data_IF_153592622122
#
_entry.id   IF_153592622122
#
_cell.length_a   1.000
_cell.length_b   1.000
_cell.length_c   1.000
_cell.angle_alpha   90.00
_cell.angle_beta   90.00
_cell.angle_gamma   90.00
#
_symmetry.space_group_name_H-M   'P 1'
#
loop_
_entity.id
_entity.type
_entity.pdbx_description
1 polymer ?
#
# COMPACT_ATOMS: atom_id res chain seq x y z
N UNK A 1 -13.70 -12.37 12.03
CA UNK A 1 -12.22 -12.98 12.29
C UNK A 1 -11.45 -11.57 11.70
N UNK A 2 -10.04 -11.66 12.63
CA UNK A 2 -9.13 -10.50 12.25
C UNK A 2 -7.79 -11.11 12.04
N UNK A 3 -7.71 -11.19 10.13
CA UNK A 3 -6.44 -11.99 10.13
C UNK A 3 -5.51 -10.97 9.17
N UNK A 4 -4.13 -10.72 9.84
CA UNK A 4 -3.39 -10.20 9.46
C UNK A 4 -2.16 -10.95 8.40
N UNK A 5 -2.46 -10.82 7.07
CA UNK A 5 -1.41 -12.32 5.87
C UNK A 5 -0.70 -10.60 5.28
N UNK A 6 1.07 -11.35 5.75
CA UNK A 6 2.11 -10.94 4.89
C UNK A 6 1.80 -11.29 3.79
N UNK A 7 2.22 -9.93 2.71
CA UNK A 7 2.41 -10.31 1.12
C UNK A 7 3.98 -10.25 0.89
N UNK A 8 4.76 -9.56 1.76
CA UNK A 8 6.13 -9.69 1.63
C UNK A 8 6.77 -8.96 3.02
N UNK A 9 8.15 -9.17 2.87
CA UNK A 9 9.11 -8.46 3.90
C UNK A 9 9.10 -8.88 5.28
N UNK A 10 8.88 -10.19 5.20
CA UNK A 10 8.82 -11.35 6.22
C UNK A 10 10.60 -11.93 5.88
N UNK A 11 11.51 -11.69 6.25
CA UNK A 11 13.29 -12.57 6.25
C UNK A 11 13.93 -11.62 4.81
N UNK A 12 13.27 -11.04 4.09
CA UNK A 12 13.74 -10.24 3.18
C UNK A 12 13.52 -8.54 3.44
N UNK A 13 14.35 -7.88 3.46
CA UNK A 13 14.89 -6.61 3.00
C UNK A 13 13.86 -6.18 1.71
N UNK A 14 13.12 -4.72 2.25
CA UNK A 14 11.74 -4.62 1.35
C UNK A 14 10.69 -5.29 1.30
N UNK A 15 10.00 -5.23 0.11
CA UNK A 15 8.55 -5.92 -0.40
C UNK A 15 7.71 -5.58 0.98
N UNK A 16 7.76 -4.85 1.54
CA UNK A 16 6.70 -4.70 2.75
C UNK A 16 5.75 -4.58 2.35
N UNK A 17 4.51 -5.56 2.60
CA UNK A 17 3.30 -5.75 2.66
C UNK A 17 2.46 -6.31 3.34
N UNK A 18 1.50 -5.77 3.51
CA UNK A 18 0.42 -6.59 4.91
C UNK A 18 -0.91 -6.58 4.64
N UNK A 19 -1.39 -7.21 4.30
CA UNK A 19 -3.18 -7.11 4.45
C UNK A 19 -3.82 -7.31 5.79
N UNK A 20 -4.78 -6.47 6.14
CA UNK A 20 -5.51 -6.53 7.78
C UNK A 20 -6.81 -6.79 7.14
N UNK A 21 -7.79 -7.73 7.13
CA UNK A 21 -8.49 -7.95 7.06
C UNK A 21 -9.48 -8.77 8.12
N UNK A 22 -10.63 -7.65 8.15
CA UNK A 22 -11.97 -7.91 8.94
C UNK A 22 -12.71 -8.38 8.64
N UNK A 23 -13.67 -9.31 8.16
CA UNK A 23 -15.17 -9.96 7.74
C UNK A 23 -15.20 -9.57 6.51
N UNK A 24 -15.55 -8.30 6.19
CA UNK A 24 -16.01 -8.26 4.54
C UNK A 24 -14.63 -7.10 4.23
N UNK A 25 -13.70 -6.66 4.95
CA UNK A 25 -13.69 -5.58 4.48
C UNK A 25 -11.80 -5.08 4.94
N UNK A 26 -10.61 -4.81 3.51
CA UNK A 26 -9.75 -5.70 3.34
C UNK A 26 -8.53 -3.82 3.32
N UNK A 27 -7.70 -3.97 4.32
CA UNK A 27 -6.88 -2.62 4.19
C UNK A 27 -5.61 -3.11 3.80
N UNK A 28 -4.66 -2.43 3.13
CA UNK A 28 -3.41 -2.85 2.94
C UNK A 28 -2.70 -1.79 3.74
N UNK A 29 -1.90 -2.10 4.28
CA UNK A 29 -0.60 -1.47 4.60
C UNK A 29 1.19 -1.01 4.03
N UNK A 30 1.25 -0.31 3.77
CA UNK A 30 2.38 -0.49 2.84
C UNK A 30 1.92 -1.24 1.46
N UNK A 31 3.09 -0.80 0.42
CA UNK A 31 3.47 -1.87 -0.73
C UNK A 31 4.70 -1.36 -1.20
N UNK A 32 5.44 -2.00 -1.02
CA UNK A 32 7.02 -1.92 -0.81
C UNK A 32 7.58 -2.79 -2.36
N UNK A 33 8.82 -2.19 -2.67
CA UNK A 33 9.18 -2.74 -3.63
C UNK A 33 10.52 -3.17 -3.16
N UNK A 34 11.38 -4.06 -4.18
CA UNK A 34 12.86 -4.44 -3.62
C UNK A 34 13.79 -4.82 -5.19
N UNK A 35 14.58 -4.21 -5.21
CA UNK A 35 15.93 -4.02 -6.55
C UNK A 35 16.27 -5.51 -6.42
N UNK A 36 16.52 -5.93 -7.37
CA UNK A 36 16.32 -7.69 -7.42
C UNK A 36 18.21 -7.83 -7.19
N UNK A 37 18.35 -9.02 -6.99
CA UNK A 37 19.40 -9.52 -6.30
C UNK A 37 20.56 -9.40 -7.76
N UNK A 38 22.11 -9.82 -7.59
CA UNK A 38 22.64 -9.72 -8.54
C UNK A 38 22.01 -11.36 -9.67
N UNK A 39 21.70 -12.28 -8.94
CA UNK A 39 21.39 -13.57 -9.87
C UNK A 39 20.40 -13.34 -10.03
N UNK A 40 19.39 -12.21 -9.83
CA UNK A 40 18.36 -12.65 -10.83
C UNK A 40 18.48 -11.22 -12.25
N UNK A 41 18.79 -12.41 -13.12
CA UNK A 41 19.01 -11.85 -14.76
C UNK A 41 17.74 -11.18 -15.23
N UNK A 42 17.75 -10.33 -15.93
CA UNK A 42 16.99 -9.71 -16.52
C UNK A 42 15.57 -9.26 -15.77
N UNK A 43 15.95 -8.47 -14.71
CA UNK A 43 15.00 -8.02 -13.92
C UNK A 43 15.32 -6.81 -13.25
N UNK A 44 14.71 -5.70 -13.45
CA UNK A 44 14.68 -4.56 -13.04
C UNK A 44 14.44 -4.33 -11.37
N UNK A 45 13.20 -4.91 -11.28
CA UNK A 45 12.17 -4.45 -9.64
C UNK A 45 11.67 -5.58 -9.77
N UNK A 46 11.30 -6.00 -7.95
CA UNK A 46 10.75 -6.70 -7.65
C UNK A 46 9.51 -6.41 -6.94
N UNK A 47 8.17 -6.54 -7.23
CA UNK A 47 7.14 -5.95 -6.07
C UNK A 47 6.75 -7.57 -5.63
N UNK A 48 5.47 -7.20 -4.61
CA UNK A 48 4.86 -8.24 -3.58
C UNK A 48 3.81 -8.81 -4.88
N UNK A 49 3.70 -10.09 -4.63
CA UNK A 49 2.56 -11.19 -5.14
C UNK A 49 1.35 -10.56 -4.68
N UNK A 50 0.40 -10.53 -6.22
CA UNK A 50 -0.80 -9.84 -6.09
C UNK A 50 -2.11 -10.46 -6.27
N UNK A 51 -1.56 -11.96 -6.03
CA UNK A 51 -2.66 -12.48 -6.60
C UNK A 51 -3.74 -12.33 -5.55
N UNK A 52 -3.57 -12.61 -3.97
CA UNK A 52 -4.33 -12.17 -3.05
C UNK A 52 -5.12 -11.18 -3.23
N UNK A 53 -4.83 -10.20 -3.51
CA UNK A 53 -5.44 -8.54 -3.85
C UNK A 53 -6.19 -8.68 -5.17
N UNK A 54 -6.00 -9.48 -6.01
CA UNK A 54 -7.26 -9.53 -7.26
C UNK A 54 -7.87 -10.01 -6.63
N UNK A 55 -7.89 -11.24 -6.00
CA UNK A 55 -8.68 -12.62 -5.73
C UNK A 55 -9.90 -11.60 -4.79
N UNK A 56 -9.26 -10.89 -4.28
CA UNK A 56 -10.13 -9.94 -3.26
C UNK A 56 -10.76 -8.68 -3.10
N UNK A 57 -10.63 -8.35 -4.28
CA UNK A 57 -10.32 -6.52 -4.49
C UNK A 57 -11.53 -6.09 -4.54
N UNK A 58 -13.17 -6.65 -4.30
CA UNK A 58 -13.98 -6.32 -3.92
C UNK A 58 -14.14 -6.11 -2.07
N UNK A 59 -13.47 -6.59 -1.57
CA UNK A 59 -13.13 -6.02 -0.25
C UNK A 59 -12.19 -5.39 0.08
N UNK A 60 -11.57 -4.89 -1.19
CA UNK A 60 -10.41 -3.53 -0.88
C UNK A 60 -11.17 -2.25 -0.65
N UNK A 61 -10.50 -1.79 0.66
CA UNK A 61 -11.12 -0.19 0.89
C UNK A 61 -10.24 0.60 1.10
N UNK A 62 -9.02 0.76 1.59
CA UNK A 62 -8.21 1.47 1.33
C UNK A 62 -6.70 1.00 1.76
N UNK A 63 -5.54 2.23 1.06
CA UNK A 63 -3.88 1.93 1.54
C UNK A 63 -3.49 2.56 2.30
N UNK A 64 -2.79 2.22 3.31
CA UNK A 64 -2.12 3.02 4.92
C UNK A 64 -1.15 2.72 4.23
N UNK A 65 -0.19 3.79 4.35
CA UNK A 65 0.83 4.18 4.33
C UNK A 65 2.20 4.37 5.71
N UNK A 66 3.19 3.78 6.02
CA UNK A 66 2.98 3.87 6.88
C UNK A 66 4.47 4.90 7.31
N UNK A 67 5.06 4.64 6.42
CA UNK A 67 6.68 5.60 5.76
C UNK A 67 7.04 5.99 4.10
N UNK A 68 7.14 6.56 3.85
CA UNK A 68 8.04 7.08 2.73
C UNK A 68 9.26 6.84 1.67
N UNK A 69 9.76 4.87 2.16
CA UNK A 69 10.82 4.73 1.64
C UNK A 69 10.40 3.71 1.06
N UNK A 70 11.22 3.69 0.05
CA UNK A 70 11.08 3.15 -0.94
C UNK A 70 10.44 1.19 -0.69
N UNK A 71 11.29 0.76 0.09
CA UNK A 71 10.65 -0.77 0.47
C UNK A 71 9.25 -0.69 1.01
N UNK A 72 8.85 0.32 1.20
CA UNK A 72 7.11 0.35 2.08
C UNK A 72 6.23 1.02 0.94
N UNK A 73 7.14 2.05 -0.33
CA UNK A 73 6.04 2.67 -1.13
C UNK A 73 6.36 2.36 -2.45
N UNK A 74 7.31 1.57 -2.94
CA UNK A 74 8.15 1.13 -4.36
C UNK A 74 6.92 0.56 -5.12
N UNK A 75 6.27 -0.15 -4.75
CA UNK A 75 4.96 -1.08 -5.49
C UNK A 75 3.59 -0.27 -5.73
N UNK A 76 3.30 1.09 -5.22
CA UNK A 76 2.12 1.88 -4.76
C UNK A 76 1.50 1.77 -6.06
N UNK A 77 2.38 2.18 -7.31
CA UNK A 77 1.82 2.53 -8.13
C UNK A 77 1.35 1.70 -9.14
N UNK A 78 2.29 0.44 -9.32
CA UNK A 78 1.90 -0.31 -9.69
C UNK A 78 0.52 -1.01 -9.16
N UNK A 79 0.51 -1.16 -7.94
CA UNK A 79 -0.86 -1.68 -7.72
C UNK A 79 -2.36 -1.03 -7.76
N UNK A 80 -2.22 0.54 -7.75
CA UNK A 80 -2.82 1.75 -7.86
C UNK A 80 -3.31 1.54 -9.83
N UNK A 81 -2.54 1.28 -10.74
CA UNK A 81 -2.80 0.85 -11.36
C UNK A 81 -3.68 -0.24 -11.83
N UNK A 82 -3.85 -1.24 -10.86
CA UNK A 82 -4.66 -2.68 -11.28
C UNK A 82 -5.73 -1.89 -10.63
N UNK A 83 -5.50 -1.51 -9.21
CA UNK A 83 -7.00 -1.07 -8.41
C UNK A 83 -7.09 0.41 -7.90
N UNK A 84 -8.04 0.93 -7.97
CA UNK A 84 -7.88 2.59 -7.89
C UNK A 84 -8.38 1.92 -6.24
N UNK A 85 -7.22 2.89 -5.19
CA UNK A 85 -7.99 3.19 -3.32
C UNK A 85 -7.39 4.02 -3.30
N UNK A 86 -8.13 4.91 -2.20
CA UNK A 86 -7.53 5.72 -1.94
C UNK A 86 -6.35 5.21 -0.46
N UNK A 87 -5.41 6.36 -0.59
CA UNK A 87 -4.38 6.03 0.21
C UNK A 87 -4.66 7.32 1.12
N UNK A 88 -3.76 6.16 2.38
CA UNK A 88 -3.95 7.34 3.80
C UNK A 88 -2.60 7.22 4.54
N UNK A 89 -2.10 8.53 4.93
CA UNK A 89 -0.51 8.41 5.15
C UNK A 89 -0.33 10.00 5.82
N UNK A 90 1.03 10.29 6.52
CA UNK A 90 1.19 11.43 7.04
C UNK A 90 1.18 12.62 6.13
N UNK A 91 1.33 14.17 6.06
CA UNK A 91 1.62 15.33 5.04
C UNK A 91 2.91 14.80 4.29
N UNK A 92 3.68 14.38 5.05
CA UNK A 92 5.36 14.12 4.51
C UNK A 92 4.85 12.84 3.63
N UNK A 93 4.90 11.92 3.58
CA UNK A 93 4.23 10.99 3.25
C UNK A 93 3.74 11.08 1.76
N UNK A 94 2.78 11.36 1.88
CA UNK A 94 1.66 11.48 1.03
C UNK A 94 2.10 13.05 0.01
N UNK A 95 3.22 13.66 0.10
CA UNK A 95 3.89 14.46 -0.93
C UNK A 95 4.90 13.57 -1.18
N UNK A 96 5.42 12.70 -1.07
CA UNK A 96 6.57 12.15 -1.48
C UNK A 96 5.39 10.94 -2.72
N UNK A 97 4.77 10.54 -2.11
CA UNK A 97 3.50 9.73 -3.11
C UNK A 97 2.99 10.19 -4.49
N UNK A 98 2.64 11.23 -3.60
CA UNK A 98 2.18 12.75 -4.84
C UNK A 98 3.21 12.14 -5.85
N UNK A 99 4.32 12.88 -5.88
CA UNK A 99 5.21 12.55 -6.70
C UNK A 99 5.82 11.26 -6.91
N UNK A 100 5.77 10.28 -6.69
CA UNK A 100 5.51 9.19 -7.30
C UNK A 100 4.25 8.93 -8.27
N UNK A 101 3.10 9.15 -7.74
CA UNK A 101 2.04 9.11 -8.68
C UNK A 101 2.40 10.20 -10.25
N UNK A 102 2.63 11.26 -9.93
CA UNK A 102 2.79 12.10 -11.13
C UNK A 102 3.90 10.94 -12.38
N UNK A 103 4.91 10.67 -12.00
CA UNK A 103 5.88 10.01 -12.72
C UNK A 103 4.92 8.92 -13.38
N UNK A 104 4.17 8.14 -12.72
CA UNK A 104 3.17 7.35 -13.23
C UNK A 104 1.98 7.43 -13.97
N UNK A 105 1.72 9.11 -13.55
CA UNK A 105 0.44 10.02 -14.64
C UNK A 105 -0.49 9.08 -13.87
N UNK A 106 -0.54 8.93 -12.51
CA UNK A 106 -1.93 8.83 -11.70
C UNK A 106 -2.35 9.74 -10.71
N UNK A 107 -1.59 10.60 -10.59
CA UNK A 107 -1.81 11.63 -9.40
C UNK A 107 -3.33 12.75 -9.42
N UNK A 108 -4.23 12.01 -11.14
CA UNK A 108 -5.29 12.34 -10.89
C UNK A 108 -6.55 11.48 -10.79
N UNK A 109 -6.02 10.75 -10.44
CA UNK A 109 -7.48 9.75 -10.38
C UNK A 109 -7.17 8.89 -8.78
N UNK A 110 -6.14 9.21 -8.47
CA UNK A 110 -5.82 8.55 -6.59
C UNK A 110 -6.06 9.47 -5.71
N UNK A 111 -7.19 9.47 -4.72
CA UNK A 111 -7.35 9.80 -3.53
C UNK A 111 -6.61 9.85 -2.38
N UNK A 112 -5.90 10.65 -2.34
CA UNK A 112 -4.74 11.12 -0.86
C UNK A 112 -5.37 11.63 0.31
N UNK A 113 -5.46 10.74 1.59
CA UNK A 113 -6.11 11.14 2.67
C UNK A 113 -5.12 11.70 3.77
N UNK A 114 -5.17 12.37 4.70
CA UNK A 114 -4.01 12.89 5.32
C UNK A 114 -4.46 12.47 7.01
N UNK A 115 -3.48 12.01 7.59
CA UNK A 115 -3.59 11.44 8.80
C UNK A 115 -3.02 11.96 9.50
N UNK A 116 -3.09 12.40 10.93
CA UNK A 116 -2.32 13.17 11.70
C UNK A 116 -1.99 12.11 12.58
N UNK A 117 -0.07 12.08 13.25
CA UNK A 117 -0.20 11.06 14.29
C UNK A 117 -0.64 11.10 15.55
N UNK A 118 -1.59 9.98 15.84
CA UNK A 118 -2.06 9.71 16.87
C UNK A 118 -3.88 10.06 16.90
N UNK A 119 -3.98 10.13 15.25
CA UNK A 119 -5.40 10.70 15.24
C UNK A 119 -6.03 9.70 14.72
N UNK A 120 -7.30 9.66 15.02
CA UNK A 120 -8.33 8.08 14.85
C UNK A 120 -9.02 9.02 13.35
N UNK A 121 -8.81 8.05 12.54
CA UNK A 121 -9.86 7.76 11.61
C UNK A 121 -10.83 7.71 11.26
N UNK A 122 -12.33 8.97 11.22
CA UNK A 122 -13.69 8.85 11.04
C UNK A 122 -14.30 8.16 10.18
N UNK A 123 -13.59 7.37 8.88
CA UNK A 123 -14.02 6.83 7.91
C UNK A 123 -14.99 5.73 8.36
N UNK A 124 -16.53 6.52 8.75
CA UNK A 124 -17.12 5.23 9.15
C UNK A 124 -17.88 4.23 8.07
N UNK A 125 -17.72 4.47 6.92
CA UNK A 125 -18.07 3.44 6.12
C UNK A 125 -17.51 2.37 5.87
N UNK A 126 -15.75 2.55 6.51
CA UNK A 126 -14.62 1.66 6.80
C UNK A 126 -15.08 0.65 7.78
N UNK A 127 -15.76 1.77 8.57
CA UNK A 127 -16.34 1.06 10.24
C UNK A 127 -14.88 1.13 11.17
N UNK A 128 -14.08 1.59 10.64
CA UNK A 128 -12.64 1.72 11.45
C UNK A 128 -11.76 2.64 11.46
N UNK A 129 -11.14 2.35 12.59
CA UNK A 129 -9.69 3.27 12.45
C UNK A 129 -8.58 3.03 12.41
N UNK A 130 -8.05 3.36 11.24
CA UNK A 130 -6.99 3.62 11.00
C UNK A 130 -5.69 4.24 11.76
N UNK A 131 -5.27 3.89 12.49
CA UNK A 131 -4.02 4.36 13.43
C UNK A 131 -2.34 3.98 12.56
N UNK A 132 -1.46 5.11 12.73
CA UNK A 132 -0.29 4.93 11.86
C UNK A 132 0.32 5.33 13.32
#
# INVERSE_FOLDING_TARGET
MLKIIPLGGLGEIGLNMMVVEYDDVIFIIDAGLMFPENYMLGVDIVIPAMDYIRENKNKLKAVVITHAHEDHIGALPYLLKEIRLPVYGTAFTLAIIKHKLIEFELDTFIELNLINPGERSEERRVGKECRS
#
